data_IF_213739150615
#
_entry.id   IF_213739150615
#
_cell.length_a   1.000
_cell.length_b   1.000
_cell.length_c   1.000
_cell.angle_alpha   90.00
_cell.angle_beta   90.00
_cell.angle_gamma   90.00
#
_symmetry.space_group_name_H-M   'P 1'
#
loop_
_entity.id
_entity.type
_entity.pdbx_description
1 polymer ?
#
# COMPACT_ATOMS: atom_id res chain seq x y z
N UNK A 1 5.46 -31.13 -8.85
CA UNK A 1 5.74 -29.85 -7.97
C UNK A 1 6.39 -28.94 -8.86
N UNK A 2 6.71 -28.07 -8.26
CA UNK A 2 6.50 -26.68 -9.47
C UNK A 2 5.38 -25.83 -10.17
N UNK A 3 4.67 -25.15 -9.35
CA UNK A 3 3.47 -24.24 -9.91
C UNK A 3 4.19 -23.05 -10.08
N UNK A 4 4.36 -22.91 -12.05
CA UNK A 4 4.45 -21.95 -12.48
C UNK A 4 4.31 -20.68 -12.08
N UNK A 5 5.08 -19.53 -12.08
CA UNK A 5 4.74 -18.23 -12.61
C UNK A 5 5.46 -17.30 -13.45
N UNK A 6 4.86 -17.48 -14.59
CA UNK A 6 5.20 -16.77 -15.18
C UNK A 6 5.56 -15.11 -15.49
N UNK A 7 6.56 -14.44 -16.30
CA UNK A 7 6.54 -13.41 -16.17
C UNK A 7 5.47 -12.59 -17.06
N UNK A 8 5.04 -11.75 -16.84
CA UNK A 8 4.77 -10.56 -17.14
C UNK A 8 5.31 -8.99 -16.39
N UNK A 9 6.38 -8.21 -16.29
CA UNK A 9 6.67 -7.25 -16.36
C UNK A 9 6.56 -6.24 -17.67
N UNK A 10 5.16 -5.77 -17.73
CA UNK A 10 4.56 -5.14 -18.88
C UNK A 10 3.94 -4.01 -17.99
N UNK A 11 3.95 -2.61 -18.68
CA UNK A 11 3.11 -1.50 -18.46
C UNK A 11 3.01 -0.92 -17.31
N UNK A 12 3.71 -0.03 -16.68
CA UNK A 12 3.89 1.60 -16.24
C UNK A 12 2.46 2.26 -16.57
N UNK A 13 1.32 1.59 -16.11
CA UNK A 13 0.35 2.09 -16.64
C UNK A 13 -0.21 3.08 -15.41
N UNK A 14 -0.49 4.53 -15.13
CA UNK A 14 -1.51 5.90 -14.09
C UNK A 14 -2.45 4.50 -13.12
N UNK A 15 -1.56 3.87 -12.74
CA UNK A 15 -2.49 2.60 -11.87
C UNK A 15 -1.97 2.19 -10.64
N UNK A 16 -2.90 2.20 -9.43
CA UNK A 16 -2.23 0.98 -8.46
C UNK A 16 -1.51 -0.25 -8.59
N UNK A 17 -0.20 -0.27 -7.62
CA UNK A 17 0.68 -1.41 -7.60
C UNK A 17 -0.77 -2.99 -8.02
N UNK A 18 -0.42 -3.82 -8.71
CA UNK A 18 -1.25 -5.25 -8.42
C UNK A 18 -0.98 -5.45 -7.44
N UNK A 19 -1.50 -6.21 -6.24
CA UNK A 19 -1.62 -6.94 -5.19
C UNK A 19 -0.36 -7.87 -5.41
N UNK A 20 0.18 -8.41 -6.70
CA UNK A 20 0.88 -9.39 -6.79
C UNK A 20 2.57 -9.02 -6.40
N UNK A 21 2.78 -7.75 -6.99
CA UNK A 21 3.83 -7.05 -7.19
C UNK A 21 4.25 -6.39 -5.67
N UNK A 22 3.57 -6.03 -4.68
CA UNK A 22 3.07 -5.42 -3.75
C UNK A 22 3.78 -6.88 -2.66
N UNK A 23 3.13 -7.81 -2.68
CA UNK A 23 3.76 -8.98 -2.11
C UNK A 23 5.17 -9.64 -2.57
N UNK A 24 5.30 -9.53 -3.99
CA UNK A 24 6.39 -9.73 -4.38
C UNK A 24 7.89 -8.76 -3.52
N UNK A 25 7.74 -7.74 -3.59
CA UNK A 25 8.69 -6.39 -3.00
C UNK A 25 8.90 -7.24 -1.13
N UNK A 26 7.50 -7.62 -0.70
CA UNK A 26 7.48 -7.77 0.47
C UNK A 26 8.39 -9.09 0.81
N UNK A 27 8.55 -9.85 0.16
CA UNK A 27 9.11 -11.71 -0.36
C UNK A 27 10.56 -10.82 -0.46
N UNK A 28 10.29 -10.16 -1.51
CA UNK A 28 12.31 -9.45 -1.63
C UNK A 28 12.93 -9.11 -0.41
N UNK A 29 11.93 -8.45 0.28
CA UNK A 29 12.79 -8.11 1.58
C UNK A 29 12.61 -9.06 2.67
N UNK A 30 11.98 -9.84 2.99
CA UNK A 30 12.31 -11.16 3.54
C UNK A 30 11.26 -10.68 4.60
N UNK A 31 9.74 -9.50 4.68
CA UNK A 31 9.24 -9.03 5.63
C UNK A 31 7.39 -9.45 5.01
N UNK A 32 7.02 -10.27 6.10
CA UNK A 32 5.51 -10.91 5.99
C UNK A 32 4.16 -10.16 6.31
N UNK A 33 3.10 -10.17 5.99
CA UNK A 33 2.20 -9.55 6.63
C UNK A 33 2.14 -9.01 7.69
N UNK A 34 2.35 -10.32 8.53
CA UNK A 34 2.31 -10.92 10.17
C UNK A 34 2.91 -10.42 10.83
N UNK A 35 4.88 -9.77 10.23
CA UNK A 35 5.43 -9.30 10.91
C UNK A 35 5.12 -7.77 10.42
N UNK A 36 4.62 -7.10 9.36
CA UNK A 36 4.28 -5.99 9.38
C UNK A 36 2.76 -5.60 10.66
N UNK A 37 2.28 -6.36 10.72
CA UNK A 37 0.92 -6.21 11.61
C UNK A 37 1.43 -6.13 12.80
N UNK A 38 2.33 -7.21 13.50
CA UNK A 38 3.29 -7.25 14.75
C UNK A 38 3.66 -6.30 15.17
N UNK A 39 4.61 -5.29 14.12
CA UNK A 39 5.68 -4.29 14.07
C UNK A 39 5.27 -2.82 14.36
N UNK A 40 3.48 -2.91 13.64
CA UNK A 40 2.80 -1.81 14.13
C UNK A 40 1.62 -1.75 15.22
N UNK A 41 1.71 -2.63 15.52
CA UNK A 41 0.47 -3.00 16.73
C UNK A 41 -0.59 -3.12 15.96
N UNK A 42 -1.14 -3.57 15.06
CA UNK A 42 -1.95 -3.54 14.07
C UNK A 42 -2.70 -4.98 14.27
N UNK A 43 -4.44 -4.86 14.41
CA UNK A 43 -4.92 -6.15 14.19
C UNK A 43 -4.77 -7.11 13.57
N UNK A 44 -4.58 -8.16 13.78
CA UNK A 44 -4.65 -9.30 12.66
C UNK A 44 -5.57 -8.79 11.05
N UNK A 45 -4.83 -9.22 9.97
CA UNK A 45 -5.83 -8.82 8.78
C UNK A 45 -6.80 -7.42 8.52
N UNK A 46 -5.90 -6.40 9.19
CA UNK A 46 -5.85 -4.81 9.15
C UNK A 46 -5.13 -4.62 7.65
N UNK A 47 -3.86 -4.99 7.91
CA UNK A 47 -2.85 -5.34 6.09
C UNK A 47 -3.85 -6.34 5.16
N UNK A 48 -4.21 -7.33 5.73
CA UNK A 48 -4.66 -7.88 4.43
C UNK A 48 -6.38 -7.40 3.71
N UNK A 49 -7.11 -6.30 4.76
CA UNK A 49 -8.03 -5.58 4.76
C UNK A 49 -7.33 -4.35 3.73
N UNK A 50 -6.28 -3.87 4.14
CA UNK A 50 -5.75 -2.97 3.28
C UNK A 50 -5.26 -2.74 1.50
N UNK A 51 -5.03 -4.30 1.24
CA UNK A 51 -4.94 -4.87 -0.16
C UNK A 51 -6.10 -4.70 -0.71
N UNK A 52 -6.96 -5.08 -0.03
CA UNK A 52 -8.68 -5.46 -0.83
C UNK A 52 -9.43 -4.28 -0.64
N UNK A 53 -9.55 -3.76 0.38
CA UNK A 53 -10.71 -2.50 0.19
C UNK A 53 -9.99 -1.33 0.23
N UNK A 54 -8.39 -1.18 0.82
CA UNK A 54 -7.99 0.15 0.77
C UNK A 54 -7.95 0.90 1.99
N UNK A 55 -7.28 0.19 2.73
CA UNK A 55 -7.19 0.87 4.28
C UNK A 55 -5.79 1.96 4.17
N UNK A 56 -5.79 3.57 4.62
CA UNK A 56 -5.06 4.40 4.45
C UNK A 56 -3.82 4.13 5.28
N UNK A 57 -3.88 3.66 6.53
CA UNK A 57 -3.07 3.15 7.73
C UNK A 57 -2.60 1.77 7.27
N UNK A 58 -2.92 0.86 7.04
CA UNK A 58 -2.15 -0.24 6.37
C UNK A 58 -1.04 0.03 4.98
N UNK A 59 -1.81 0.68 4.36
CA UNK A 59 -0.89 1.13 2.79
C UNK A 59 0.29 2.01 3.13
N UNK A 60 0.39 2.72 4.31
CA UNK A 60 1.23 3.38 4.29
C UNK A 60 2.51 2.71 5.48
N UNK A 61 2.38 1.20 6.22
CA UNK A 61 2.59 0.75 7.21
C UNK A 61 3.53 -0.78 6.01
N UNK A 62 2.66 -0.94 4.49
CA UNK A 62 3.67 -1.81 3.64
C UNK A 62 4.42 -1.28 3.21
N UNK A 63 4.20 0.35 2.59
CA UNK A 63 5.00 1.06 2.30
C UNK A 63 5.87 1.42 2.80
N UNK A 64 6.19 1.78 4.36
CA UNK A 64 6.99 1.81 4.87
C UNK A 64 8.42 0.23 5.04
N UNK A 65 7.66 -0.74 5.15
CA UNK A 65 7.64 -2.13 4.82
C UNK A 65 9.09 -2.38 3.92
N UNK A 66 8.45 -1.43 2.33
CA UNK A 66 9.12 -2.24 1.22
C UNK A 66 10.06 -0.48 0.92
N UNK A 67 9.69 0.02 2.17
CA UNK A 67 10.95 2.05 1.84
C UNK A 67 10.14 2.33 0.65
N UNK A 68 9.61 2.02 -0.28
CA UNK A 68 9.04 2.89 -1.29
C UNK A 68 7.63 3.48 -0.60
N UNK A 69 7.43 5.36 -1.36
CA UNK A 69 6.29 5.94 -1.08
C UNK A 69 4.80 5.05 -1.31
N UNK A 70 3.99 5.43 -0.70
CA UNK A 70 2.39 5.11 -0.86
C UNK A 70 2.27 5.26 -1.71
N UNK A 71 2.46 6.91 -1.97
CA UNK A 71 1.77 7.13 -3.19
C UNK A 71 2.38 6.60 -4.96
N UNK A 72 3.64 6.12 -5.13
CA UNK A 72 4.26 5.81 -6.13
C UNK A 72 3.80 3.92 -5.75
N UNK A 73 3.05 3.37 -4.96
CA UNK A 73 2.41 2.32 -4.85
C UNK A 73 0.78 2.18 -5.61
N UNK A 74 0.21 3.43 -4.70
CA UNK A 74 -0.96 3.48 -5.05
C UNK A 74 -0.84 4.93 -5.41
N UNK A 75 -0.67 5.43 -6.65
CA UNK A 75 -0.56 6.65 -7.15
C UNK A 75 -2.68 7.62 -7.18
N UNK A 76 -3.21 6.55 -7.27
CA UNK A 76 -4.71 6.96 -7.75
C UNK A 76 -5.25 7.56 -6.51
N UNK A 77 -4.94 6.26 -5.23
CA UNK A 77 -5.63 6.35 -4.23
C UNK A 77 -5.08 7.80 -3.45
N UNK A 78 -3.60 7.94 -3.09
CA UNK A 78 -3.26 8.77 -2.36
C UNK A 78 -3.75 10.61 -3.17
N UNK A 79 -3.77 10.38 -4.38
CA UNK A 79 -3.69 12.15 -5.12
C UNK A 79 -4.83 12.37 -4.65
N UNK A 80 -6.30 11.71 -4.99
CA UNK A 80 -7.29 11.29 -4.01
C UNK A 80 -7.48 12.16 -2.92
N UNK A 81 -7.12 11.46 -1.66
CA UNK A 81 -6.64 11.43 -0.32
C UNK A 81 -6.00 13.16 0.05
N UNK A 82 -5.19 12.97 -0.91
CA UNK A 82 -4.49 14.12 -0.25
C UNK A 82 -4.92 15.67 -1.31
N UNK A 83 -5.71 15.83 -2.20
CA UNK A 83 -6.52 16.18 -2.58
C UNK A 83 -7.72 16.69 -1.65
N UNK A 84 -8.46 15.79 -0.91
CA UNK A 84 -9.40 15.77 0.01
C UNK A 84 -8.74 16.23 1.09
N UNK A 85 -7.76 15.71 1.63
CA UNK A 85 -6.76 16.82 2.99
C UNK A 85 -6.26 18.06 2.78
N UNK A 86 -6.33 18.57 1.69
CA UNK A 86 -6.10 19.68 1.27
C UNK A 86 -7.13 20.64 1.53
N UNK A 87 -8.23 19.95 0.79
CA UNK A 87 -9.59 20.89 1.33
C UNK A 87 -10.30 20.82 2.47
N UNK A 88 -9.37 19.74 3.24
CA UNK A 88 -9.97 20.26 5.04
C UNK A 88 -8.94 20.75 5.13
N UNK A 89 -7.88 20.97 5.22
CA UNK A 89 -7.02 22.07 5.28
C UNK A 89 -7.40 23.75 5.64
N UNK A 90 -8.43 23.96 4.10
CA UNK A 90 -8.91 25.50 4.36
C UNK A 90 -10.11 25.51 4.87
N UNK A 91 -10.61 24.42 5.64
CA UNK A 91 -11.96 24.55 6.61
C UNK A 91 -11.47 24.79 7.50
N UNK A 92 -10.50 24.37 8.11
CA UNK A 92 -9.87 24.44 9.98
C UNK A 92 -8.85 25.38 9.96
N UNK A 93 -8.53 26.50 8.83
CA UNK A 93 -8.06 27.96 8.99
C UNK A 93 -8.67 28.74 9.70
N UNK A 94 -10.03 28.60 10.17
CA UNK A 94 -11.25 29.91 10.30
C UNK A 94 -11.80 29.54 12.09
N UNK A 95 -10.41 29.95 12.84
CA UNK A 95 -10.44 30.81 14.32
C UNK A 95 -10.49 32.21 14.37
#
# INVERSE_FOLDING_TARGET
MAKNQERTAEKFSFRDWPAEKVKGRLVEMGVTLRDIERSAGAPMDSIRTALVRGFPKGEILIAEAIGVPKEQIWPSRWEKRRRMQEKKGLVNGGR
#
